data_IF_719026818197
#
_entry.id   IF_719026818197
#
_cell.length_a   1.000
_cell.length_b   1.000
_cell.length_c   1.000
_cell.angle_alpha   90.00
_cell.angle_beta   90.00
_cell.angle_gamma   90.00
#
_symmetry.space_group_name_H-M   'P 1'
#
loop_
_entity.id
_entity.type
_entity.pdbx_description
1 polymer ?
#
# COMPACT_ATOMS: atom_id res chain seq x y z
N UNK A 1 -0.38 2.29 -9.83
CA UNK A 1 -1.48 1.00 -9.75
C UNK A 1 -2.00 1.69 -10.60
N UNK A 2 -3.20 0.86 -11.91
CA UNK A 2 -3.89 1.13 -12.57
C UNK A 2 -5.59 0.60 -12.47
N UNK A 3 -6.77 0.70 -13.38
CA UNK A 3 -7.23 0.31 -13.61
C UNK A 3 -7.38 -0.76 -14.85
N UNK A 4 -6.58 -0.24 -15.53
CA UNK A 4 -5.95 -0.50 -17.19
C UNK A 4 -5.36 -2.29 -17.31
N UNK A 5 -4.26 -2.52 -18.47
CA UNK A 5 -3.84 -3.98 -18.21
C UNK A 5 -2.31 -3.10 -17.61
N UNK A 6 -1.87 -3.84 -16.94
CA UNK A 6 -0.22 -3.90 -16.97
C UNK A 6 0.53 -3.46 -17.85
N UNK A 7 1.56 -2.19 -17.68
CA UNK A 7 2.41 -2.38 -17.98
C UNK A 7 4.10 -1.22 -17.89
N UNK A 8 4.75 -1.89 -18.51
CA UNK A 8 6.28 -1.56 -17.71
C UNK A 8 6.72 -0.43 -19.05
N UNK A 9 7.24 0.93 -18.63
CA UNK A 9 7.62 1.62 -19.53
C UNK A 9 9.64 2.13 -18.96
N UNK A 10 10.19 1.48 -20.22
CA UNK A 10 11.77 1.96 -19.48
C UNK A 10 12.15 3.64 -20.60
N UNK A 11 11.97 4.73 -19.68
CA UNK A 11 12.46 5.69 -20.20
C UNK A 11 13.98 6.78 -19.89
N UNK A 12 14.50 7.52 -20.69
CA UNK A 12 15.52 7.79 -20.11
C UNK A 12 15.66 8.69 -18.73
N UNK A 13 14.50 9.33 -18.15
CA UNK A 13 14.12 9.93 -16.82
C UNK A 13 14.20 8.36 -15.81
N UNK A 14 14.06 7.26 -16.09
CA UNK A 14 13.57 6.21 -15.26
C UNK A 14 12.71 4.61 -15.73
N UNK A 15 12.28 4.21 -14.68
CA UNK A 15 11.25 2.97 -15.62
C UNK A 15 9.87 3.04 -14.47
N UNK A 16 8.88 3.22 -15.22
CA UNK A 16 7.31 3.66 -14.83
C UNK A 16 6.85 2.16 -14.97
N UNK A 17 5.88 1.43 -13.68
CA UNK A 17 5.52 0.35 -13.92
C UNK A 17 3.76 1.13 -13.37
N UNK A 18 3.19 0.19 -14.47
CA UNK A 18 1.64 -0.08 -14.12
C UNK A 18 0.93 -1.15 -14.04
N UNK A 19 0.77 -1.08 -12.76
CA UNK A 19 0.49 -2.90 -12.48
C UNK A 19 -1.61 -2.84 -11.80
N UNK A 20 -1.78 -3.72 -12.59
CA UNK A 20 -3.34 -3.41 -12.87
C UNK A 20 -3.76 -4.36 -11.42
N UNK A 21 -4.96 -3.47 -10.98
CA UNK A 21 -6.31 -3.32 -9.94
C UNK A 21 -7.42 -3.60 -10.14
N UNK A 22 -7.74 -4.88 -9.42
CA UNK A 22 -9.65 -4.87 -9.51
C UNK A 22 -9.96 -3.93 -8.77
N UNK A 23 -11.57 -3.11 -9.23
CA UNK A 23 -12.14 -2.44 -8.89
C UNK A 23 -13.04 -3.65 -8.00
N UNK A 24 -13.58 -3.23 -7.11
CA UNK A 24 -13.63 -1.84 -5.79
C UNK A 24 -12.17 -1.82 -5.73
N UNK A 25 -11.08 -2.47 -5.19
CA UNK A 25 -10.26 -2.43 -4.16
C UNK A 25 -8.80 -1.57 -5.14
N UNK A 26 -8.73 -1.00 -6.06
CA UNK A 26 -8.31 -0.26 -7.11
C UNK A 26 -8.71 1.14 -6.15
N UNK A 27 -9.76 1.20 -5.74
CA UNK A 27 -10.06 3.23 -5.84
C UNK A 27 -10.14 3.21 -4.50
N UNK A 28 -9.85 2.30 -3.35
CA UNK A 28 -9.57 2.38 -1.89
C UNK A 28 -8.54 2.99 -1.69
N UNK A 29 -8.90 4.26 -0.63
CA UNK A 29 -7.76 5.02 0.23
C UNK A 29 -7.15 6.30 -1.31
N UNK A 30 -7.48 5.87 -2.44
CA UNK A 30 -6.90 7.62 -3.11
C UNK A 30 -7.99 8.82 -2.41
N UNK A 31 -6.77 9.61 -2.46
CA UNK A 31 -6.96 10.73 -2.10
C UNK A 31 -6.31 11.86 -3.20
N UNK A 32 -7.60 12.82 -3.00
CA UNK A 32 -7.05 14.28 -3.67
C UNK A 32 -6.28 15.15 -2.88
N UNK A 33 -4.98 15.44 -2.88
CA UNK A 33 -4.30 16.38 -2.78
C UNK A 33 -3.75 17.57 -3.46
N UNK A 34 -3.84 18.51 -2.92
CA UNK A 34 -3.07 19.60 -3.62
C UNK A 34 -1.57 19.94 -3.87
N UNK A 35 -1.16 19.77 -4.80
CA UNK A 35 0.35 20.16 -5.10
C UNK A 35 1.04 21.79 -4.44
N UNK A 36 2.16 21.74 -4.47
CA UNK A 36 2.65 23.02 -3.79
C UNK A 36 2.63 23.99 -5.09
N UNK A 37 2.49 23.67 -6.60
CA UNK A 37 1.89 24.07 -7.73
C UNK A 37 0.58 24.25 -7.87
N UNK A 38 -0.14 24.45 -6.71
CA UNK A 38 -2.12 24.56 -6.80
C UNK A 38 -2.40 23.59 -7.87
N UNK A 39 -1.77 22.63 -8.26
CA UNK A 39 -2.55 21.11 -8.98
C UNK A 39 -2.67 20.58 -8.63
N UNK A 40 -4.18 19.92 -8.32
CA UNK A 40 -4.89 18.96 -7.62
C UNK A 40 -4.21 17.45 -8.16
N UNK A 41 -3.61 16.42 -7.38
CA UNK A 41 -3.29 15.14 -7.76
C UNK A 41 -4.01 14.37 -7.21
N UNK A 42 -4.02 13.04 -7.64
CA UNK A 42 -4.56 12.09 -7.11
C UNK A 42 -3.60 10.94 -6.61
N UNK A 43 -3.55 10.88 -4.62
CA UNK A 43 -2.37 10.13 -4.47
C UNK A 43 -3.16 9.14 -3.81
N UNK A 44 -2.59 7.75 -3.26
CA UNK A 44 -2.45 6.87 -2.27
C UNK A 44 -2.32 7.38 -1.11
N UNK A 45 -2.95 7.20 -0.40
CA UNK A 45 -3.04 7.53 1.39
C UNK A 45 -1.89 6.74 1.68
N UNK A 46 -1.36 6.69 2.87
CA UNK A 46 -0.37 6.11 3.60
C UNK A 46 -0.91 4.84 3.69
N UNK A 47 -1.95 4.24 4.39
CA UNK A 47 -2.14 2.98 4.08
C UNK A 47 -2.57 2.08 3.27
N UNK A 48 -3.26 2.80 2.24
CA UNK A 48 -3.01 2.66 0.64
C UNK A 48 -1.77 2.19 0.52
N UNK A 49 -0.64 2.83 0.41
CA UNK A 49 0.86 2.91 -0.48
C UNK A 49 1.03 1.05 0.46
N UNK A 50 0.91 1.55 1.69
CA UNK A 50 1.69 0.13 2.55
C UNK A 50 0.89 -0.78 1.68
N UNK A 51 -0.42 -1.03 1.54
CA UNK A 51 -1.26 -2.61 1.58
C UNK A 51 -1.03 -2.70 -0.38
N UNK A 52 -0.84 -1.95 -0.85
CA UNK A 52 -0.73 -2.31 -2.43
C UNK A 52 0.84 -2.38 -2.81
N UNK A 53 1.81 -2.49 -2.10
CA UNK A 53 3.19 -2.45 -1.74
C UNK A 53 3.09 -4.07 -1.75
N UNK A 54 2.41 -4.18 -0.33
CA UNK A 54 2.48 -5.62 0.29
C UNK A 54 1.73 -6.70 -0.85
N UNK A 55 0.51 -6.12 -1.81
CA UNK A 55 -0.57 -7.03 -2.65
C UNK A 55 0.48 -7.07 -4.01
N UNK A 56 1.06 -6.03 -4.33
CA UNK A 56 1.97 -6.54 -5.42
C UNK A 56 3.01 -7.34 -5.63
N UNK A 57 3.96 -7.37 -4.31
CA UNK A 57 5.35 -7.72 -4.18
C UNK A 57 5.13 -9.09 -3.86
N UNK A 58 5.15 -10.02 -5.34
CA UNK A 58 5.08 -11.53 -4.73
C UNK A 58 6.03 -12.18 -3.84
N UNK A 59 7.38 -11.87 -3.61
CA UNK A 59 8.31 -11.72 -2.69
C UNK A 59 8.03 -11.82 -1.34
N UNK A 60 6.53 -10.71 -1.10
CA UNK A 60 6.12 -10.05 0.49
C UNK A 60 5.21 -11.16 0.82
N UNK A 61 5.16 -12.15 1.72
CA UNK A 61 4.28 -12.68 2.39
C UNK A 61 4.11 -12.53 4.25
N UNK A 62 3.16 -11.56 4.58
CA UNK A 62 3.90 -11.72 6.07
C UNK A 62 3.22 -13.14 7.04
N UNK A 63 3.88 -13.61 7.10
CA UNK A 63 3.82 -14.58 8.31
C UNK A 63 3.45 -14.53 9.48
N UNK A 64 4.36 -13.59 10.22
CA UNK A 64 4.67 -13.09 11.77
C UNK A 64 4.71 -11.88 11.97
N UNK A 65 4.55 -11.61 13.21
CA UNK A 65 4.28 -9.84 13.34
C UNK A 65 5.70 -9.53 13.71
N UNK A 66 7.23 -10.18 14.11
CA UNK A 66 8.20 -10.00 13.96
C UNK A 66 8.61 -9.96 12.62
N UNK A 67 8.07 -10.23 11.64
CA UNK A 67 8.63 -10.31 10.16
C UNK A 67 7.80 -9.22 9.60
N UNK A 68 6.87 -8.81 10.21
CA UNK A 68 6.39 -7.74 9.36
C UNK A 68 7.05 -6.38 9.93
N UNK A 69 7.25 -6.71 11.40
CA UNK A 69 7.88 -5.64 11.82
C UNK A 69 9.07 -5.03 11.21
N UNK A 70 10.16 -5.93 10.90
CA UNK A 70 11.53 -5.63 10.22
C UNK A 70 10.84 -5.14 8.75
N UNK A 71 9.90 -5.66 8.25
CA UNK A 71 9.50 -5.30 7.39
C UNK A 71 9.33 -3.76 6.94
N UNK A 72 8.59 -3.44 7.96
CA UNK A 72 8.16 -1.99 7.68
C UNK A 72 8.61 -1.16 8.35
N UNK A 73 9.93 -1.37 9.50
CA UNK A 73 10.41 -0.20 9.93
C UNK A 73 12.00 -0.58 9.29
N UNK A 74 12.43 -1.80 8.43
CA UNK A 74 13.83 -2.08 8.01
C UNK A 74 13.41 -1.74 6.52
N UNK A 75 13.21 -2.66 5.92
CA UNK A 75 12.56 -2.88 4.53
C UNK A 75 12.22 -1.29 3.80
N UNK A 76 11.32 -1.25 4.57
CA UNK A 76 10.29 -0.11 4.25
C UNK A 76 11.03 1.41 4.86
N UNK A 77 11.26 1.67 5.93
CA UNK A 77 12.10 2.64 6.46
C UNK A 77 11.07 3.30 7.22
N UNK A 78 10.17 2.65 7.53
CA UNK A 78 8.96 3.84 7.93
C UNK A 78 9.00 3.82 9.43
N UNK A 79 9.09 5.02 10.07
CA UNK A 79 8.95 5.61 11.25
C UNK A 79 7.73 5.23 12.14
N UNK A 80 8.01 4.53 13.65
CA UNK A 80 6.94 3.86 13.90
C UNK A 80 5.76 4.82 14.56
N UNK A 81 6.20 5.83 14.57
CA UNK A 81 5.07 7.01 14.41
C UNK A 81 3.97 7.33 13.57
N UNK A 82 4.45 7.00 12.12
CA UNK A 82 3.33 7.21 11.49
C UNK A 82 2.86 6.14 11.17
N UNK A 83 3.14 4.80 11.39
CA UNK A 83 2.76 3.41 11.49
C UNK A 83 1.56 3.42 12.92
N UNK A 84 1.50 3.93 13.80
CA UNK A 84 0.43 4.35 14.94
C UNK A 84 -0.61 5.17 14.48
N UNK A 85 0.08 6.00 13.45
CA UNK A 85 -0.93 7.16 12.97
C UNK A 85 -2.31 6.56 11.59
N UNK A 86 -1.87 5.29 11.10
CA UNK A 86 -2.82 4.66 10.14
C UNK A 86 -4.20 4.47 10.50
N UNK A 87 -5.00 4.53 9.46
CA UNK A 87 -6.33 3.81 10.27
C UNK A 87 -6.48 2.36 9.84
N UNK A 88 -7.04 1.81 10.81
CA UNK A 88 -7.02 -0.01 10.88
C UNK A 88 -8.04 0.10 10.30
N UNK A 89 -9.21 1.00 10.66
CA UNK A 89 -10.44 0.44 10.41
C UNK A 89 -10.94 0.85 9.09
N UNK A 90 -10.30 1.75 8.30
CA UNK A 90 -10.29 1.54 6.94
C UNK A 90 -9.63 0.61 6.15
N UNK A 91 -8.20 0.07 6.69
CA UNK A 91 -7.67 -0.85 5.96
C UNK A 91 -8.27 -2.28 6.10
N UNK A 92 -8.57 -2.66 7.30
CA UNK A 92 -10.24 -3.77 7.64
C UNK A 92 -10.92 -3.84 6.59
N UNK A 93 -11.77 -2.53 6.57
CA UNK A 93 -12.49 -2.49 5.11
C UNK A 93 -11.90 -3.08 4.04
N UNK A 94 -11.20 -2.67 3.62
CA UNK A 94 -10.63 -2.79 2.08
C UNK A 94 -9.81 -4.68 1.87
N UNK A 95 -9.65 -5.30 3.23
CA UNK A 95 -9.50 -6.42 2.79
C UNK A 95 -10.23 -7.16 2.18
N UNK A 96 -11.29 -7.55 1.82
CA UNK A 96 -12.53 -8.45 1.50
C UNK A 96 -12.41 -8.42 -0.53
N UNK A 97 -11.50 -7.62 -0.76
CA UNK A 97 -11.12 -7.44 -2.13
C UNK A 97 -9.77 -7.42 -2.67
N UNK A 98 -9.06 -7.48 -1.61
CA UNK A 98 -7.67 -7.45 -1.57
C UNK A 98 -7.15 -9.22 -2.20
N UNK A 99 -6.20 -9.18 -2.83
CA UNK A 99 -5.53 -10.61 -3.61
C UNK A 99 -5.15 -10.93 -2.56
N UNK A 100 -4.13 -10.61 -1.60
CA UNK A 100 -3.38 -10.84 -0.29
C UNK A 100 -3.81 -10.48 0.60
N UNK A 101 -5.38 -11.19 1.00
CA UNK A 101 -5.64 -10.72 2.32
C UNK A 101 -4.99 -11.45 3.98
N UNK A 102 -4.42 -12.75 3.89
CA UNK A 102 -3.76 -12.86 4.66
C UNK A 102 -2.73 -12.04 5.68
N UNK A 103 -1.51 -11.85 4.54
CA UNK A 103 -0.31 -10.75 4.59
C UNK A 103 -1.40 -9.58 5.18
N UNK A 104 -2.27 -8.67 4.40
CA UNK A 104 -2.82 -7.35 4.96
C UNK A 104 -3.81 -8.13 6.24
N UNK A 105 -3.91 -8.93 6.70
CA UNK A 105 -4.73 -9.14 8.28
C UNK A 105 -3.07 -9.51 9.18
N UNK A 106 -2.37 -9.77 8.69
CA UNK A 106 -0.83 -9.97 9.48
C UNK A 106 -0.63 -8.30 9.95
N UNK A 107 -0.53 -7.71 8.88
CA UNK A 107 -0.09 -6.20 8.91
C UNK A 107 -0.45 -5.43 9.66
N UNK A 108 -2.51 -5.59 9.93
CA UNK A 108 -2.77 -4.72 11.09
C UNK A 108 -2.80 -5.79 12.33
N UNK A 109 -3.08 -6.81 12.49
CA UNK A 109 -2.53 -7.42 13.49
C UNK A 109 -1.40 -6.84 14.06
N UNK A 110 -0.41 -6.70 13.24
CA UNK A 110 1.33 -6.37 13.99
C UNK A 110 0.96 -4.42 13.88
N UNK A 111 0.14 -4.32 13.44
CA UNK A 111 -0.11 -2.44 13.47
C UNK A 111 -0.66 -2.47 14.71
N UNK A 112 -1.78 -3.69 15.34
CA UNK A 112 -1.94 -3.84 16.44
C UNK A 112 -1.15 -3.64 17.81
N UNK A 113 0.02 -4.16 17.70
CA UNK A 113 1.20 -4.21 18.42
C UNK A 113 2.55 -2.89 18.86
N UNK A 114 2.51 -1.92 18.11
CA UNK A 114 2.67 -1.09 17.77
C UNK A 114 2.10 0.29 18.61
#
# INVERSE_FOLDING_TARGET
MTTGSTKTFRTPVGLFQYIRMRLPYYSYGIKMVQSATNETVLMASPEKAICDIIVVRTAVLLRSIRQTQLFLEEDLRIEREALRNLDRSAMMSWIADAHKKSSLVMLIKTLDTI
#
